data_IF_093595682430
#
_entry.id   IF_093595682430
#
_cell.length_a   1.000
_cell.length_b   1.000
_cell.length_c   1.000
_cell.angle_alpha   90.00
_cell.angle_beta   90.00
_cell.angle_gamma   90.00
#
_symmetry.space_group_name_H-M   'P 1'
#
loop_
_entity.id
_entity.type
_entity.pdbx_description
1 polymer ?
#
# COMPACT_ATOMS: atom_id res chain seq x y z
N UNK A 1 51.44 -31.93 6.33
CA UNK A 1 51.94 -31.62 7.63
C UNK A 1 51.29 -31.16 8.36
N UNK A 2 50.65 -31.39 9.38
CA UNK A 2 49.13 -31.50 10.32
C UNK A 2 49.32 -30.65 11.04
N UNK A 3 47.77 -30.79 12.14
CA UNK A 3 47.51 -30.48 12.97
C UNK A 3 47.14 -28.91 13.16
N UNK A 4 45.77 -28.61 13.84
CA UNK A 4 45.25 -29.45 15.04
C UNK A 4 45.65 -28.13 16.27
N UNK A 5 45.02 -27.28 16.32
CA UNK A 5 44.41 -27.31 17.75
C UNK A 5 43.95 -25.53 18.60
N UNK A 6 43.10 -25.69 19.42
CA UNK A 6 41.93 -26.06 19.74
C UNK A 6 41.22 -24.80 20.61
N UNK A 7 39.90 -25.24 21.00
CA UNK A 7 39.77 -24.73 22.83
C UNK A 7 38.83 -23.12 22.59
N UNK A 8 37.33 -23.20 22.39
CA UNK A 8 36.60 -23.22 23.82
C UNK A 8 36.67 -21.51 23.98
N UNK A 9 35.32 -20.88 24.04
CA UNK A 9 34.36 -21.38 25.45
C UNK A 9 32.78 -20.31 25.01
N UNK A 10 31.46 -20.93 24.94
CA UNK A 10 30.70 -20.64 25.45
C UNK A 10 30.71 -19.49 26.64
N UNK A 11 29.76 -18.68 27.00
CA UNK A 11 28.45 -19.17 28.02
C UNK A 11 27.42 -18.68 27.32
N UNK A 12 26.52 -20.13 27.29
CA UNK A 12 25.28 -19.82 28.18
C UNK A 12 24.56 -18.65 28.34
N UNK A 13 23.58 -17.86 28.47
CA UNK A 13 23.19 -17.14 28.83
C UNK A 13 21.22 -17.62 29.16
N UNK A 14 20.86 -18.03 29.99
CA UNK A 14 19.71 -18.68 30.56
C UNK A 14 18.59 -17.26 30.86
N UNK A 15 17.73 -16.44 30.19
CA UNK A 15 16.67 -15.54 31.29
C UNK A 15 15.38 -16.13 31.09
N UNK A 16 15.38 -16.72 32.01
CA UNK A 16 13.60 -16.98 32.59
C UNK A 16 13.15 -15.02 32.88
N UNK A 17 13.01 -15.05 31.89
CA UNK A 17 12.00 -13.43 32.44
C UNK A 17 10.92 -12.95 31.67
N UNK A 18 9.48 -13.01 32.69
CA UNK A 18 8.30 -12.56 32.62
C UNK A 18 8.00 -11.76 31.60
N UNK A 19 7.08 -11.74 30.53
CA UNK A 19 6.43 -10.65 30.13
C UNK A 19 5.18 -11.01 29.24
N UNK A 20 4.46 -12.30 28.71
CA UNK A 20 3.69 -12.48 27.74
C UNK A 20 2.50 -11.67 28.05
N UNK A 21 2.03 -10.51 27.89
CA UNK A 21 0.88 -9.48 28.14
C UNK A 21 -0.26 -10.14 27.67
N UNK A 22 -0.87 -10.89 28.71
CA UNK A 22 -2.23 -11.60 28.38
C UNK A 22 -3.18 -10.92 28.29
N UNK A 23 -4.03 -11.09 26.95
CA UNK A 23 -4.96 -10.39 26.56
C UNK A 23 -6.33 -10.64 27.48
N UNK A 24 -6.47 -9.54 28.39
CA UNK A 24 -7.37 -9.15 29.32
C UNK A 24 -8.47 -9.83 28.48
N UNK A 25 -9.16 -10.49 28.92
CA UNK A 25 -10.71 -10.73 28.16
C UNK A 25 -11.63 -10.19 28.60
N UNK A 26 -13.22 -9.97 27.95
CA UNK A 26 -13.49 -8.91 28.83
C UNK A 26 -14.43 -9.74 30.11
N UNK A 27 -14.16 -9.22 31.06
CA UNK A 27 -14.85 -9.71 32.36
C UNK A 27 -16.17 -9.97 31.99
N UNK A 28 -17.00 -11.37 32.67
CA UNK A 28 -18.01 -11.05 32.34
C UNK A 28 -19.11 -10.45 33.55
N UNK A 29 -19.63 -9.72 34.03
CA UNK A 29 -20.44 -9.49 35.11
C UNK A 29 -21.98 -10.08 34.90
N UNK A 30 -22.43 -10.50 36.53
CA UNK A 30 -22.88 -11.21 36.10
C UNK A 30 -24.46 -11.27 35.80
N UNK A 31 -25.45 -12.20 35.33
CA UNK A 31 -26.27 -12.37 34.60
C UNK A 31 -27.17 -12.78 35.51
N UNK A 32 -27.98 -12.07 36.41
CA UNK A 32 -29.00 -11.88 37.64
C UNK A 32 -29.89 -12.75 36.84
N UNK A 33 -30.36 -14.19 37.32
CA UNK A 33 -31.39 -15.36 36.68
C UNK A 33 -32.84 -14.83 37.40
N UNK A 34 -33.46 -14.96 36.43
CA UNK A 34 -35.11 -14.50 36.69
C UNK A 34 -35.42 -15.79 35.94
N UNK A 35 -36.62 -16.15 37.33
CA UNK A 35 -36.68 -17.69 37.47
C UNK A 35 -37.25 -18.07 36.26
N UNK A 36 -37.53 -19.31 36.13
CA UNK A 36 -37.70 -20.06 35.36
C UNK A 36 -39.56 -20.07 35.95
N UNK A 37 -40.91 -19.87 35.53
CA UNK A 37 -41.97 -20.32 35.48
C UNK A 37 -42.56 -21.21 34.04
N UNK A 38 -42.54 -22.19 34.33
CA UNK A 38 -43.68 -23.00 33.08
C UNK A 38 -45.21 -22.46 33.47
N UNK A 39 -45.89 -21.79 32.38
CA UNK A 39 -47.44 -21.79 31.95
C UNK A 39 -47.36 -22.25 31.09
N UNK A 40 -48.10 -23.55 30.87
CA UNK A 40 -48.88 -23.90 29.64
C UNK A 40 -50.16 -22.66 29.21
N UNK A 41 -49.86 -21.89 27.75
CA UNK A 41 -50.97 -21.35 27.56
C UNK A 41 -51.16 -20.86 26.35
N UNK A 42 -51.77 -21.39 25.52
CA UNK A 42 -51.56 -21.34 24.03
C UNK A 42 -52.61 -19.86 24.26
N UNK A 43 -51.50 -18.83 24.04
CA UNK A 43 -51.93 -17.30 23.21
C UNK A 43 -51.51 -17.20 22.01
N UNK A 44 -52.97 -17.56 20.89
CA UNK A 44 -53.41 -16.95 20.34
C UNK A 44 -52.67 -15.75 19.69
N UNK A 45 -51.47 -15.11 18.62
CA UNK A 45 -50.88 -14.56 18.49
C UNK A 45 -51.88 -13.16 17.79
N UNK A 46 -52.51 -12.26 18.27
CA UNK A 46 -53.60 -11.11 18.66
C UNK A 46 -52.38 -10.10 17.57
N UNK A 47 -52.49 -10.67 16.02
CA UNK A 47 -51.62 -9.24 15.46
C UNK A 47 -52.83 -8.28 15.40
N UNK A 48 -52.71 -7.29 16.54
CA UNK A 48 -53.33 -5.84 16.61
C UNK A 48 -53.02 -5.02 15.14
N UNK A 49 -54.60 -4.81 14.65
CA UNK A 49 -54.08 -3.85 13.55
C UNK A 49 -53.72 -2.63 14.17
N UNK A 50 -51.96 -2.51 13.94
CA UNK A 50 -51.68 -1.10 14.13
C UNK A 50 -52.66 0.04 13.56
N UNK A 51 -52.53 1.35 13.83
CA UNK A 51 -53.14 2.35 13.61
C UNK A 51 -52.07 2.69 12.51
N UNK A 52 -52.69 3.56 11.62
CA UNK A 52 -51.36 4.33 10.90
C UNK A 52 -50.91 5.07 12.17
N UNK A 53 -51.25 5.55 12.92
CA UNK A 53 -50.84 6.80 13.87
C UNK A 53 -49.91 5.60 14.81
N UNK A 54 -49.83 4.77 15.38
CA UNK A 54 -49.07 4.02 15.63
C UNK A 54 -48.02 3.91 14.85
N UNK A 55 -48.12 3.36 14.14
CA UNK A 55 -46.94 3.35 12.79
C UNK A 55 -45.85 4.49 12.59
N UNK A 56 -47.04 5.81 12.76
CA UNK A 56 -45.97 7.27 12.82
C UNK A 56 -45.22 8.03 13.81
N UNK A 57 -46.09 7.45 15.18
CA UNK A 57 -45.62 7.20 16.20
C UNK A 57 -44.21 6.57 16.40
N UNK A 58 -44.50 5.45 16.47
CA UNK A 58 -42.94 4.38 16.21
C UNK A 58 -42.20 4.68 15.15
N UNK A 59 -42.27 5.40 14.53
CA UNK A 59 -40.89 6.11 13.43
C UNK A 59 -40.40 7.13 13.68
N UNK A 60 -41.16 8.06 14.16
CA UNK A 60 -40.84 9.75 15.25
C UNK A 60 -40.12 9.23 15.88
N UNK A 61 -40.23 8.12 17.20
CA UNK A 61 -39.66 7.14 18.10
C UNK A 61 -38.08 7.27 17.82
N UNK A 62 -38.07 5.98 16.75
CA UNK A 62 -36.95 5.86 16.33
C UNK A 62 -36.20 6.54 15.72
N UNK A 63 -36.40 7.52 14.86
CA UNK A 63 -35.88 8.82 14.25
C UNK A 63 -35.40 9.85 15.79
N UNK A 64 -35.71 10.12 16.36
CA UNK A 64 -35.50 10.67 17.82
C UNK A 64 -34.84 9.66 18.66
N UNK A 65 -34.90 8.45 18.66
CA UNK A 65 -33.65 7.69 19.21
C UNK A 65 -32.63 7.51 18.49
N UNK A 66 -32.31 7.37 17.08
CA UNK A 66 -31.22 7.14 16.33
C UNK A 66 -30.83 8.79 16.40
N UNK A 67 -31.18 10.16 16.24
CA UNK A 67 -30.45 11.02 16.67
C UNK A 67 -29.70 11.46 17.63
N UNK A 68 -30.58 10.79 18.77
CA UNK A 68 -30.15 11.14 20.36
C UNK A 68 -28.74 9.85 20.39
N UNK A 69 -28.82 8.98 19.69
CA UNK A 69 -27.73 8.02 19.27
C UNK A 69 -26.70 8.55 18.76
N UNK A 70 -26.73 9.34 17.76
CA UNK A 70 -25.89 9.77 17.03
C UNK A 70 -25.23 11.10 17.93
N UNK A 71 -25.79 11.84 18.71
CA UNK A 71 -25.45 13.02 19.22
C UNK A 71 -24.80 12.62 20.27
N UNK A 72 -24.75 10.98 21.79
CA UNK A 72 -24.46 10.43 22.12
C UNK A 72 -23.13 10.24 21.61
N UNK A 73 -23.20 9.59 20.59
CA UNK A 73 -21.92 9.40 20.28
C UNK A 73 -20.70 10.05 19.90
N UNK A 74 -21.36 11.58 19.38
CA UNK A 74 -20.71 12.40 19.02
C UNK A 74 -19.72 13.10 20.27
N UNK A 75 -20.72 13.06 21.28
CA UNK A 75 -19.86 13.53 22.55
C UNK A 75 -19.29 12.83 23.07
N UNK A 76 -19.39 11.41 22.75
CA UNK A 76 -18.57 10.42 23.57
C UNK A 76 -16.50 10.74 22.60
N UNK A 77 -16.85 10.77 20.98
CA UNK A 77 -15.90 11.25 20.39
C UNK A 77 -15.21 12.35 21.20
N UNK A 78 -15.94 13.24 21.13
CA UNK A 78 -15.46 14.89 22.25
C UNK A 78 -14.81 14.54 22.97
N UNK A 79 -15.54 14.01 23.92
CA UNK A 79 -14.71 13.40 25.43
C UNK A 79 -13.50 12.81 25.24
N UNK A 80 -13.26 11.74 24.68
CA UNK A 80 -12.25 11.19 24.24
C UNK A 80 -10.94 11.66 23.73
N UNK A 81 -11.34 12.50 22.57
CA UNK A 81 -10.53 13.03 21.86
C UNK A 81 -10.05 14.59 23.09
N UNK A 82 -10.94 14.95 23.42
CA UNK A 82 -10.64 16.05 24.91
C UNK A 82 -9.29 15.53 26.03
N UNK A 83 -9.85 14.06 26.51
CA UNK A 83 -8.89 13.13 27.05
C UNK A 83 -7.38 12.93 26.52
N UNK A 84 -7.69 12.82 25.59
CA UNK A 84 -6.29 12.13 24.58
C UNK A 84 -5.36 13.84 24.47
N UNK A 85 -5.81 14.78 24.05
CA UNK A 85 -5.19 15.85 23.71
C UNK A 85 -4.75 16.51 25.40
N UNK A 86 -5.52 16.52 26.50
CA UNK A 86 -4.87 16.43 27.93
C UNK A 86 -3.66 15.56 28.12
N UNK A 87 -4.02 14.70 28.07
CA UNK A 87 -2.91 13.38 28.18
C UNK A 87 -1.31 13.88 27.10
N UNK A 88 -1.79 14.61 26.16
CA UNK A 88 -0.66 14.86 25.01
C UNK A 88 -0.21 16.39 25.87
N UNK A 89 -0.88 17.20 26.11
CA UNK A 89 -0.02 18.82 26.69
C UNK A 89 0.43 18.11 28.04
N UNK A 90 -0.03 17.27 28.64
CA UNK A 90 0.63 16.73 29.97
C UNK A 90 1.69 16.14 29.82
N UNK A 91 2.42 15.69 28.77
CA UNK A 91 3.68 14.72 28.28
C UNK A 91 3.98 16.03 27.40
N UNK A 92 4.09 17.04 27.26
CA UNK A 92 4.73 18.07 26.56
C UNK A 92 6.11 17.81 26.38
N UNK A 93 7.05 17.60 27.21
CA UNK A 93 8.38 16.98 27.24
C UNK A 93 9.09 16.09 26.32
N UNK A 94 8.00 15.33 26.47
CA UNK A 94 7.76 13.59 24.93
C UNK A 94 7.83 14.42 24.26
N UNK A 95 6.82 15.27 23.81
CA UNK A 95 6.71 16.05 22.14
C UNK A 95 7.86 17.25 22.04
N UNK A 96 8.45 17.72 22.25
CA UNK A 96 9.91 18.46 22.56
C UNK A 96 11.11 17.19 21.89
N UNK A 97 11.01 16.27 23.11
CA UNK A 97 12.22 15.15 22.68
C UNK A 97 11.78 14.46 21.34
N UNK A 98 10.60 13.92 20.93
CA UNK A 98 10.45 13.67 19.61
C UNK A 98 10.93 14.22 18.84
N UNK A 99 10.66 16.27 18.87
CA UNK A 99 11.03 16.41 17.70
C UNK A 99 12.46 16.91 17.71
N UNK A 100 13.29 16.91 18.69
CA UNK A 100 14.71 16.42 18.74
C UNK A 100 15.27 15.50 17.89
N UNK A 101 14.75 14.19 18.22
CA UNK A 101 15.23 13.05 17.59
C UNK A 101 14.53 13.03 15.80
N UNK A 102 13.43 13.67 16.02
CA UNK A 102 13.21 13.99 13.92
C UNK A 102 14.57 14.61 13.68
N UNK A 103 14.55 15.79 14.28
CA UNK A 103 15.99 16.41 13.69
C UNK A 103 17.50 15.98 13.31
N UNK A 104 17.76 15.12 14.69
CA UNK A 104 18.79 14.39 14.21
C UNK A 104 18.87 13.23 13.76
N UNK A 105 17.37 12.57 13.25
CA UNK A 105 17.34 11.31 12.13
C UNK A 105 17.25 12.16 10.69
N UNK A 106 16.89 13.40 10.98
CA UNK A 106 16.70 14.44 9.63
C UNK A 106 18.36 14.17 8.76
N UNK A 107 19.04 15.36 9.95
CA UNK A 107 20.80 15.14 9.73
C UNK A 107 21.31 13.52 9.39
N UNK A 108 21.59 12.81 9.78
CA UNK A 108 21.78 11.17 9.77
C UNK A 108 21.08 11.36 8.18
N UNK A 109 19.98 11.49 8.18
CA UNK A 109 19.38 11.07 6.57
C UNK A 109 19.99 11.68 5.39
N UNK A 110 20.32 13.29 5.67
CA UNK A 110 20.99 14.07 5.01
C UNK A 110 22.11 13.90 4.48
N UNK A 111 23.55 13.43 5.75
CA UNK A 111 24.15 13.21 5.39
C UNK A 111 24.35 11.56 4.98
N UNK A 112 23.81 10.98 5.05
CA UNK A 112 23.46 9.87 4.08
C UNK A 112 23.03 9.64 2.74
N UNK A 113 22.25 10.17 2.25
CA UNK A 113 21.60 10.97 1.21
C UNK A 113 23.25 11.88 0.36
N UNK A 114 23.47 12.59 1.09
CA UNK A 114 25.55 13.41 0.72
C UNK A 114 26.29 12.39 0.43
N UNK A 115 26.33 11.33 1.18
CA UNK A 115 27.47 10.73 1.12
C UNK A 115 27.10 9.51 -0.56
N UNK A 116 25.83 8.88 -0.54
CA UNK A 116 25.41 8.00 -1.60
C UNK A 116 25.30 9.06 -2.73
N UNK A 117 24.75 10.20 -2.95
CA UNK A 117 25.10 11.10 -3.82
C UNK A 117 26.47 11.25 -4.67
N UNK A 118 27.83 11.49 -3.69
CA UNK A 118 28.39 11.91 -3.77
C UNK A 118 29.49 10.63 -4.88
N UNK A 119 29.02 9.10 -3.89
CA UNK A 119 29.54 7.96 -4.70
C UNK A 119 28.99 7.66 -5.68
N UNK A 120 27.34 7.77 -5.97
CA UNK A 120 26.53 8.11 -7.56
C UNK A 120 27.48 8.98 -8.76
N UNK A 121 27.62 9.98 -7.89
CA UNK A 121 28.21 11.10 -9.06
C UNK A 121 29.70 10.52 -9.38
N UNK A 122 30.29 10.03 -8.63
CA UNK A 122 32.27 8.99 -8.96
C UNK A 122 31.56 8.13 -10.19
N UNK A 123 30.52 7.36 -9.76
CA UNK A 123 30.34 6.52 -10.81
C UNK A 123 29.99 7.03 -12.06
N UNK A 124 28.77 7.62 -12.13
CA UNK A 124 28.64 8.70 -13.32
C UNK A 124 29.37 9.19 -13.92
N UNK A 125 30.25 9.75 -13.52
CA UNK A 125 31.50 10.60 -14.33
C UNK A 125 32.06 9.35 -15.05
N UNK A 126 32.36 8.26 -13.91
CA UNK A 126 33.30 7.42 -15.14
C UNK A 126 32.65 6.33 -16.43
N UNK A 127 30.93 6.77 -15.94
CA UNK A 127 30.13 5.81 -16.83
C UNK A 127 30.23 6.95 -18.26
N UNK A 128 30.64 8.13 -17.86
CA UNK A 128 30.44 9.17 -19.12
C UNK A 128 29.70 10.59 -18.82
N UNK A 129 29.00 10.48 -17.58
CA UNK A 129 27.89 11.63 -17.11
C UNK A 129 27.09 11.04 -17.30
N UNK A 130 26.16 12.02 -16.67
CA UNK A 130 24.81 12.00 -15.88
C UNK A 130 23.42 11.27 -17.11
N UNK A 131 24.18 11.84 -18.26
CA UNK A 131 23.42 11.60 -19.89
C UNK A 131 23.10 10.22 -20.11
N UNK A 132 24.78 9.53 -20.71
CA UNK A 132 25.22 8.48 -20.78
C UNK A 132 24.54 7.34 -19.58
N UNK A 133 23.96 7.84 -18.17
CA UNK A 133 23.64 7.15 -17.46
C UNK A 133 22.22 6.96 -17.67
N UNK A 134 21.69 7.96 -18.13
CA UNK A 134 20.30 8.26 -18.55
C UNK A 134 20.34 7.14 -19.69
N UNK A 135 20.87 7.44 -20.88
CA UNK A 135 20.93 6.53 -21.54
C UNK A 135 20.88 5.12 -21.87
N UNK A 136 21.31 4.99 -21.19
CA UNK A 136 21.91 3.19 -20.72
C UNK A 136 20.40 2.49 -19.53
N UNK A 137 19.92 3.66 -18.92
CA UNK A 137 18.79 3.19 -18.14
C UNK A 137 16.92 3.29 -19.17
N UNK A 138 17.36 3.92 -20.18
CA UNK A 138 16.59 4.34 -21.29
C UNK A 138 16.44 2.80 -22.12
N UNK A 139 17.68 2.88 -23.12
CA UNK A 139 18.16 1.58 -23.62
C UNK A 139 17.43 -0.06 -23.04
N UNK A 140 18.07 -0.11 -21.40
CA UNK A 140 17.36 -0.90 -20.92
C UNK A 140 16.16 -1.00 -20.45
N UNK A 141 15.25 -0.22 -20.46
CA UNK A 141 14.04 0.11 -20.17
C UNK A 141 13.44 -0.30 -21.56
N UNK A 142 13.86 -0.27 -22.87
CA UNK A 142 13.46 -0.38 -24.43
C UNK A 142 13.29 -1.85 -24.24
N UNK A 143 14.62 -2.39 -24.12
CA UNK A 143 14.56 -3.62 -24.29
C UNK A 143 13.73 -4.24 -23.06
N UNK A 144 13.46 -4.35 -22.31
CA UNK A 144 12.27 -4.75 -21.27
C UNK A 144 11.18 -4.77 -21.44
N UNK A 145 10.74 -3.58 -22.76
CA UNK A 145 9.53 -3.23 -23.05
C UNK A 145 8.99 -4.15 -24.34
N UNK A 146 10.86 -4.62 -25.24
CA UNK A 146 10.95 -5.00 -26.68
C UNK A 146 9.95 -6.56 -25.93
N UNK A 147 10.89 -7.02 -24.68
CA UNK A 147 10.71 -8.53 -24.18
C UNK A 147 9.37 -8.74 -23.92
N UNK A 148 8.79 -8.07 -23.30
CA UNK A 148 7.47 -7.96 -22.88
C UNK A 148 6.35 -8.34 -23.67
N UNK A 149 6.71 -7.37 -24.91
CA UNK A 149 5.53 -7.52 -25.59
C UNK A 149 6.14 -8.57 -26.40
N UNK A 150 7.04 -8.74 -27.16
CA UNK A 150 7.04 -9.94 -28.42
C UNK A 150 6.99 -11.14 -27.50
N UNK A 151 7.35 -11.57 -26.37
CA UNK A 151 7.70 -12.68 -25.58
C UNK A 151 6.29 -13.21 -25.23
N UNK A 152 5.42 -12.73 -25.07
CA UNK A 152 3.77 -12.99 -24.67
C UNK A 152 3.33 -13.27 -25.67
N UNK A 153 2.55 -12.10 -26.17
CA UNK A 153 1.65 -11.69 -27.27
C UNK A 153 1.94 -12.12 -28.61
N UNK A 154 3.51 -12.51 -29.24
CA UNK A 154 3.43 -13.23 -30.50
C UNK A 154 3.35 -14.79 -30.41
N UNK A 155 3.79 -15.50 -29.18
CA UNK A 155 3.92 -16.59 -28.81
C UNK A 155 2.43 -16.64 -28.92
N UNK A 156 1.33 -15.95 -28.14
CA UNK A 156 -0.06 -16.31 -27.59
C UNK A 156 -0.78 -16.35 -28.80
N UNK A 157 -0.64 -15.81 -29.75
CA UNK A 157 -1.08 -15.52 -30.87
C UNK A 157 -0.60 -16.56 -32.16
N UNK A 158 0.45 -17.24 -31.97
CA UNK A 158 0.47 -17.99 -33.14
C UNK A 158 -0.13 -19.28 -32.75
N UNK A 159 -0.16 -19.60 -30.60
CA UNK A 159 -0.87 -20.47 -30.60
C UNK A 159 -2.41 -20.76 -30.57
N UNK A 160 -2.63 -19.91 -31.15
CA UNK A 160 -4.41 -19.02 -31.08
C UNK A 160 -4.17 -19.97 -32.64
N UNK A 161 -3.53 -19.26 -33.41
CA UNK A 161 -3.77 -19.79 -34.96
C UNK A 161 -3.73 -21.25 -34.98
N UNK A 162 -2.68 -22.07 -34.80
CA UNK A 162 -2.39 -23.25 -34.25
C UNK A 162 -3.74 -24.16 -33.64
N UNK A 163 -4.48 -23.78 -33.19
CA UNK A 163 -5.89 -24.34 -32.38
C UNK A 163 -7.06 -24.50 -32.93
N UNK A 164 -7.11 -25.72 -32.97
CA UNK A 164 -8.28 -26.60 -33.37
C UNK A 164 -9.62 -25.86 -33.60
N UNK A 165 -9.95 -24.90 -32.93
CA UNK A 165 -11.41 -24.07 -32.57
C UNK A 165 -10.71 -23.37 -33.85
N UNK A 166 -9.28 -22.57 -34.27
CA UNK A 166 -9.29 -21.44 -35.28
C UNK A 166 -9.36 -22.29 -36.55
N UNK A 167 -8.77 -23.44 -36.55
CA UNK A 167 -9.22 -23.62 -37.86
C UNK A 167 -10.49 -24.46 -38.28
N UNK A 168 -11.11 -24.85 -37.45
CA UNK A 168 -12.47 -25.39 -37.50
C UNK A 168 -13.43 -24.32 -38.40
N UNK A 169 -12.99 -22.69 -37.95
CA UNK A 169 -13.73 -21.71 -38.17
C UNK A 169 -13.69 -21.76 -39.91
N UNK A 170 -15.01 -20.91 -40.04
CA UNK A 170 -15.35 -20.40 -41.87
C UNK A 170 -14.18 -19.66 -42.36
N UNK A 171 -13.68 -19.57 -43.53
CA UNK A 171 -12.31 -18.99 -43.71
C UNK A 171 -13.07 -17.18 -43.51
N UNK A 172 -13.82 -16.99 -43.83
CA UNK A 172 -14.27 -15.55 -43.75
C UNK A 172 -14.02 -15.35 -41.97
N UNK A 173 -14.42 -15.64 -41.41
CA UNK A 173 -14.55 -15.21 -39.47
C UNK A 173 -12.69 -15.88 -39.45
N UNK A 174 -11.93 -16.96 -40.01
CA UNK A 174 -10.43 -17.06 -40.12
C UNK A 174 -9.74 -15.52 -40.26
N UNK A 175 -10.06 -15.26 -41.54
CA UNK A 175 -9.79 -13.51 -41.79
C UNK A 175 -9.88 -12.21 -40.96
N UNK A 176 -11.30 -12.19 -40.33
CA UNK A 176 -12.05 -11.52 -39.51
C UNK A 176 -10.99 -11.61 -38.34
N UNK A 177 -11.00 -12.40 -37.64
CA UNK A 177 -9.90 -13.04 -36.45
C UNK A 177 -8.57 -12.60 -36.72
N UNK A 178 -8.14 -12.76 -37.90
CA UNK A 178 -6.25 -12.07 -38.18
C UNK A 178 -6.67 -11.02 -38.56
N UNK A 179 -7.30 -10.16 -38.37
CA UNK A 179 -7.44 -9.00 -38.97
C UNK A 179 -7.29 -8.09 -37.47
N UNK A 180 -8.34 -8.40 -36.55
CA UNK A 180 -8.56 -8.60 -35.68
C UNK A 180 -7.11 -8.88 -34.09
N UNK A 181 -6.85 -9.65 -34.19
CA UNK A 181 -5.61 -10.06 -33.55
C UNK A 181 -4.47 -8.69 -34.22
N UNK A 182 -4.14 -8.42 -35.61
CA UNK A 182 -3.16 -7.88 -36.50
C UNK A 182 -3.60 -6.49 -35.91
N UNK A 183 -4.92 -5.76 -35.45
CA UNK A 183 -5.13 -4.57 -35.02
C UNK A 183 -4.72 -4.38 -33.24
N UNK A 184 -4.93 -5.65 -32.64
CA UNK A 184 -4.33 -5.55 -31.07
C UNK A 184 -2.89 -5.56 -31.23
N UNK A 185 -2.22 -6.11 -32.08
CA UNK A 185 -1.12 -6.18 -32.27
C UNK A 185 -0.11 -4.74 -33.10
N UNK A 186 -1.01 -3.88 -33.67
CA UNK A 186 -0.65 -2.73 -34.23
C UNK A 186 -1.15 -1.83 -33.04
N UNK A 187 -2.16 -1.77 -31.96
CA UNK A 187 -2.18 -0.97 -30.66
C UNK A 187 -1.40 -1.05 -30.13
N UNK A 188 -0.57 -2.78 -29.78
CA UNK A 188 0.33 -2.94 -28.94
C UNK A 188 1.37 -2.21 -29.04
N UNK A 189 2.13 -1.89 -30.09
CA UNK A 189 2.85 -1.17 -30.95
C UNK A 189 2.50 0.01 -31.01
N UNK A 190 2.13 0.10 -31.04
CA UNK A 190 1.58 1.66 -30.93
C UNK A 190 1.92 2.75 -29.77
N UNK A 191 1.11 1.57 -28.76
CA UNK A 191 1.37 2.03 -27.11
C UNK A 191 2.99 1.86 -26.58
N UNK A 192 3.79 1.36 -27.22
CA UNK A 192 4.83 1.03 -27.08
C UNK A 192 6.02 2.29 -27.66
N UNK A 193 5.59 2.33 -28.83
CA UNK A 193 6.20 3.48 -29.39
C UNK A 193 5.91 4.81 -28.91
N UNK A 194 4.78 5.57 -28.42
CA UNK A 194 4.31 6.17 -27.23
C UNK A 194 4.91 5.98 -26.29
N UNK A 195 5.22 5.08 -25.34
CA UNK A 195 6.17 4.83 -24.47
C UNK A 195 7.64 5.45 -24.76
N UNK A 196 7.94 4.98 -25.61
CA UNK A 196 9.63 5.08 -25.91
C UNK A 196 9.69 6.61 -26.05
N UNK A 197 8.91 7.01 -27.30
CA UNK A 197 8.51 8.68 -27.73
C UNK A 197 8.75 9.42 -25.90
N UNK A 198 7.77 8.59 -25.01
CA UNK A 198 7.99 9.93 -23.56
C UNK A 198 9.06 10.20 -23.13
N UNK A 199 9.80 8.69 -23.03
CA UNK A 199 10.97 8.29 -21.83
C UNK A 199 12.25 9.16 -22.94
N UNK A 200 12.44 9.39 -24.40
CA UNK A 200 12.97 9.81 -25.02
C UNK A 200 12.73 11.47 -24.86
N UNK A 201 11.69 11.78 -24.87
CA UNK A 201 11.51 13.30 -23.99
C UNK A 201 11.69 13.32 -22.92
N UNK A 202 11.93 12.94 -21.93
CA UNK A 202 11.95 13.30 -20.54
C UNK A 202 13.54 13.17 -20.85
N UNK A 203 14.52 12.35 -21.58
CA UNK A 203 15.83 12.34 -21.68
C UNK A 203 16.18 13.59 -22.59
N UNK A 204 15.68 14.10 -23.12
CA UNK A 204 16.06 15.52 -23.69
C UNK A 204 15.78 16.74 -22.98
N UNK A 205 14.76 16.43 -21.95
CA UNK A 205 14.26 17.49 -21.06
C UNK A 205 15.70 17.80 -19.85
N UNK A 206 16.43 16.40 -19.56
CA UNK A 206 17.23 16.17 -18.72
C UNK A 206 18.70 16.52 -19.54
N UNK A 207 18.62 16.80 -20.64
CA UNK A 207 20.26 17.04 -21.37
C UNK A 207 20.81 18.19 -20.54
N UNK A 208 21.80 17.77 -20.22
CA UNK A 208 23.07 19.21 -19.35
C UNK A 208 22.65 18.80 -17.84
N UNK A 209 21.39 18.35 -17.48
CA UNK A 209 21.52 18.30 -15.83
C UNK A 209 22.23 17.41 -15.14
N UNK A 210 22.44 17.74 -14.15
CA UNK A 210 23.02 16.91 -13.07
C UNK A 210 22.57 16.20 -12.55
N UNK A 211 22.77 14.76 -11.77
CA UNK A 211 22.08 14.19 -10.83
C UNK A 211 21.63 15.04 -9.57
N UNK A 212 20.65 15.42 -9.01
CA UNK A 212 20.37 16.20 -8.29
C UNK A 212 19.90 15.19 -7.36
N UNK A 213 19.79 16.08 -6.00
CA UNK A 213 19.50 14.88 -4.58
C UNK A 213 18.07 14.56 -4.26
N UNK A 214 17.27 15.51 -4.98
CA UNK A 214 15.62 15.14 -5.40
C UNK A 214 15.35 13.71 -6.30
N UNK A 215 16.36 13.99 -6.79
CA UNK A 215 16.53 12.88 -8.29
C UNK A 215 16.96 11.84 -7.70
N UNK A 216 18.32 11.52 -6.74
CA UNK A 216 18.56 10.84 -5.76
C UNK A 216 17.44 10.13 -4.87
N UNK A 217 16.53 11.07 -4.18
CA UNK A 217 15.58 10.92 -3.38
C UNK A 217 14.45 9.54 -4.35
N UNK A 218 13.77 10.44 -5.18
CA UNK A 218 12.82 9.42 -6.13
C UNK A 218 13.51 8.04 -6.42
N UNK A 219 14.74 7.46 -6.89
CA UNK A 219 15.34 7.03 -7.24
C UNK A 219 15.14 5.67 -5.86
N UNK A 220 15.79 6.34 -4.81
CA UNK A 220 15.91 5.18 -3.43
C UNK A 220 14.23 4.96 -2.88
N UNK A 221 13.28 5.57 -3.61
CA UNK A 221 11.76 5.82 -3.27
C UNK A 221 11.51 6.28 -1.88
N UNK A 222 11.85 7.60 -1.56
CA UNK A 222 12.20 8.21 -0.06
C UNK A 222 11.26 10.08 -0.69
N UNK A 223 10.35 10.17 0.47
CA UNK A 223 10.54 11.42 0.49
C UNK A 223 11.39 12.67 0.75
N UNK A 224 11.21 13.16 -0.22
CA UNK A 224 12.25 14.46 -0.03
C UNK A 224 12.10 15.39 1.02
N UNK A 225 10.28 15.70 1.13
CA UNK A 225 9.70 16.47 2.29
C UNK A 225 10.31 16.21 3.45
N UNK A 226 10.46 14.80 3.23
CA UNK A 226 10.39 14.27 4.92
C UNK A 226 12.08 14.67 5.71
N UNK A 227 12.93 15.02 4.77
CA UNK A 227 14.25 14.90 5.54
C UNK A 227 14.55 16.54 4.83
N UNK A 228 14.09 17.23 4.03
CA UNK A 228 14.56 18.60 3.37
C UNK A 228 13.30 19.23 3.08
N UNK A 229 12.62 19.29 5.09
CA UNK A 229 11.70 20.28 4.63
C UNK A 229 11.95 21.77 4.68
N UNK A 230 11.63 22.55 3.78
CA UNK A 230 11.45 24.12 3.25
C UNK A 230 11.99 24.63 4.28
#
# INVERSE_FOLDING_TARGET
MDDTTIINSSPVSDQKGKNSMEICSPTKTPVESVSKYKTAGKHLVQKSRETLEDHKLNTQTRLLYNELSKQKNLYKKHIDNLAQAIKIIKAGEKESRVLELIEKWRGVAQAGMSFMLNSAMLKITKLGGYEELLKKELEAERRKLDYQINDNLQDDMEQVFESEEFLALPEEMQQEYRDQMNEQLREVQNRKDKEIAKLEAKMKESAGQEMTMQELSRRIKMDYMLIFPE
#
